data_IF_375982052467
#
_entry.id   IF_375982052467
#
_cell.length_a   1.000
_cell.length_b   1.000
_cell.length_c   1.000
_cell.angle_alpha   90.00
_cell.angle_beta   90.00
_cell.angle_gamma   90.00
#
_symmetry.space_group_name_H-M   'P 1'
#
loop_
_entity.id
_entity.type
_entity.pdbx_description
1 polymer ?
#
# COMPACT_ATOMS: atom_id res chain seq x y z
N UNK A 1 -11.55 -5.15 12.76
CA UNK A 1 -10.96 -5.10 11.50
C UNK A 1 -9.64 -5.20 11.33
N UNK A 2 -9.00 -3.61 12.02
CA UNK A 2 -7.51 -3.56 12.10
C UNK A 2 -6.55 -4.49 11.97
N UNK A 3 -6.97 -5.52 12.69
CA UNK A 3 -5.57 -6.37 12.55
C UNK A 3 -5.69 -7.33 10.87
N UNK A 4 -7.29 -7.67 10.57
CA UNK A 4 -7.00 -7.87 9.36
C UNK A 4 -6.75 -6.89 8.00
N UNK A 5 -6.67 -5.72 7.96
CA UNK A 5 -6.38 -5.07 7.32
C UNK A 5 -4.82 -4.19 7.54
N UNK A 6 -4.33 -4.29 8.62
CA UNK A 6 -3.13 -4.67 8.82
C UNK A 6 -2.43 -5.66 8.21
N UNK A 7 -2.43 -7.01 8.00
CA UNK A 7 -1.83 -8.27 8.03
C UNK A 7 -1.51 -8.17 5.81
N UNK A 8 -3.02 -7.95 6.08
CA UNK A 8 -3.30 -8.18 4.20
C UNK A 8 -2.52 -7.05 3.69
N UNK A 9 -2.30 -5.80 4.09
CA UNK A 9 -1.53 -4.56 3.55
C UNK A 9 -0.15 -5.20 3.61
N UNK A 10 0.20 -5.74 5.18
CA UNK A 10 1.96 -5.88 4.92
C UNK A 10 2.15 -7.68 4.70
N UNK A 11 1.36 -8.14 4.09
CA UNK A 11 1.73 -9.32 3.30
C UNK A 11 1.42 -9.21 2.06
N UNK A 12 1.02 -8.38 1.00
CA UNK A 12 0.82 -7.86 -0.05
C UNK A 12 1.97 -6.79 -0.38
N UNK A 13 2.42 -5.87 0.78
CA UNK A 13 3.31 -4.95 0.45
C UNK A 13 4.52 -5.69 0.98
N UNK A 14 5.35 -6.97 1.59
CA UNK A 14 5.98 -7.87 1.46
C UNK A 14 6.44 -8.39 -0.05
N UNK A 15 5.57 -8.77 -0.42
CA UNK A 15 5.84 -9.86 -2.13
C UNK A 15 6.23 -8.20 -2.86
N UNK A 16 5.35 -6.92 -2.87
CA UNK A 16 6.30 -5.90 -3.35
C UNK A 16 7.34 -5.66 -3.27
N UNK A 17 7.62 -5.25 -2.05
CA UNK A 17 9.02 -5.58 -1.54
C UNK A 17 10.16 -6.77 -1.70
N UNK A 18 9.57 -7.54 -2.00
CA UNK A 18 10.32 -8.87 -2.96
C UNK A 18 10.71 -8.55 -4.17
N UNK A 19 9.24 -8.02 -4.88
CA UNK A 19 9.54 -7.80 -6.20
C UNK A 19 10.81 -6.21 -6.82
N UNK A 20 10.91 -5.63 -5.49
CA UNK A 20 11.14 -4.75 -5.78
C UNK A 20 13.04 -4.76 -5.32
N UNK A 21 13.31 -5.89 -4.68
CA UNK A 21 14.14 -6.39 -3.85
C UNK A 21 15.36 -6.97 -5.20
N UNK A 22 14.48 -7.70 -5.97
CA UNK A 22 15.14 -7.80 -6.85
C UNK A 22 15.53 -6.84 -8.18
N UNK A 23 15.23 -5.81 -8.16
CA UNK A 23 15.81 -4.91 -8.90
C UNK A 23 16.39 -4.21 -8.07
N UNK A 24 16.97 -3.56 -7.08
CA UNK A 24 17.04 -2.75 -5.94
C UNK A 24 16.83 -2.76 -4.84
N UNK A 25 17.57 -3.43 -3.76
CA UNK A 25 17.85 -3.57 -2.37
C UNK A 25 17.37 -2.25 -1.71
N UNK A 26 18.11 -1.34 -1.92
CA UNK A 26 18.00 0.07 -1.18
C UNK A 26 16.74 0.63 -1.62
N UNK A 27 15.99 0.70 -2.95
CA UNK A 27 14.69 1.31 -2.97
C UNK A 27 13.67 0.06 -2.53
N UNK A 28 13.86 -0.89 -2.15
CA UNK A 28 13.05 -1.91 -1.22
C UNK A 28 13.12 -1.30 -0.07
N UNK A 29 14.56 -1.02 0.60
CA UNK A 29 14.38 -0.86 2.02
C UNK A 29 13.91 0.90 2.31
N UNK A 30 13.79 1.57 1.22
CA UNK A 30 13.09 2.85 1.26
C UNK A 30 11.27 2.90 1.28
N UNK A 31 11.09 1.93 0.35
CA UNK A 31 9.58 1.53 0.45
C UNK A 31 9.01 0.35 1.52
N UNK A 32 10.37 -0.34 1.81
CA UNK A 32 9.79 -0.87 3.06
C UNK A 32 8.84 0.27 4.37
N UNK A 33 9.53 1.34 4.76
CA UNK A 33 9.17 2.29 6.01
C UNK A 33 7.83 2.86 5.21
N UNK A 34 7.87 2.96 3.68
CA UNK A 34 6.52 3.75 3.53
C UNK A 34 5.43 2.49 3.27
N UNK A 35 5.50 1.46 2.80
CA UNK A 35 4.88 0.01 3.81
C UNK A 35 3.55 -0.01 4.76
N UNK A 36 5.98 -0.21 5.82
CA UNK A 36 4.65 0.00 7.42
C UNK A 36 3.85 1.26 7.77
N UNK A 37 4.92 2.25 7.28
CA UNK A 37 3.41 3.80 8.36
C UNK A 37 1.97 3.54 7.65
N UNK A 38 2.19 3.48 6.03
CA UNK A 38 0.71 3.33 5.11
C UNK A 38 -0.05 2.27 5.66
N UNK A 39 0.51 0.83 5.86
CA UNK A 39 -0.13 -0.03 6.61
C UNK A 39 -0.93 0.17 7.99
N UNK A 40 -0.07 0.66 8.74
CA UNK A 40 -0.62 1.26 9.87
C UNK A 40 -1.63 2.13 10.46
N UNK A 41 -1.48 3.24 9.24
CA UNK A 41 -2.55 4.37 8.84
C UNK A 41 -3.42 3.64 8.73
N UNK A 42 -3.89 3.08 7.61
CA UNK A 42 -5.08 2.20 6.85
C UNK A 42 -5.21 1.28 7.90
N UNK A 43 -4.71 0.58 8.96
CA UNK A 43 -5.45 -0.23 9.85
C UNK A 43 -5.83 0.28 10.99
N UNK A 44 -5.09 1.88 11.46
CA UNK A 44 -5.81 2.39 12.41
C UNK A 44 -7.04 3.20 11.83
N UNK A 45 -7.49 3.58 10.74
CA UNK A 45 -7.92 4.47 9.78
C UNK A 45 -9.42 3.28 10.07
N UNK A 46 -9.16 2.16 9.60
CA UNK A 46 -10.32 0.94 9.27
C UNK A 46 -10.84 0.24 10.92
N UNK A 47 -10.19 0.84 11.58
CA UNK A 47 -10.40 0.40 12.85
C UNK A 47 -11.35 1.06 13.51
N UNK A 48 -11.88 2.82 13.19
CA UNK A 48 -13.09 3.45 13.88
C UNK A 48 -14.67 3.26 13.18
N UNK A 49 -15.16 2.94 13.83
CA UNK A 49 -16.71 2.43 13.51
C UNK A 49 -17.48 3.86 12.72
N UNK A 50 -17.11 3.08 11.90
CA UNK A 50 -17.83 4.11 10.72
C UNK A 50 -17.34 5.22 10.35
N UNK A 51 -16.40 5.16 8.98
CA UNK A 51 -15.53 6.45 7.88
C UNK A 51 -17.13 7.23 7.16
N UNK A 52 -16.82 8.27 7.28
CA UNK A 52 -18.02 9.70 6.74
C UNK A 52 -17.06 9.05 5.37
N UNK A 53 -17.98 9.36 4.21
CA UNK A 53 -17.10 9.25 2.95
C UNK A 53 -15.94 10.00 2.31
N UNK A 54 -15.67 11.44 3.14
CA UNK A 54 -15.12 12.37 2.70
C UNK A 54 -13.31 12.02 3.79
N UNK A 55 -14.01 11.01 4.94
CA UNK A 55 -12.63 10.85 5.48
C UNK A 55 -12.57 9.15 4.55
N UNK A 56 -13.33 8.73 4.36
CA UNK A 56 -12.77 7.37 3.35
C UNK A 56 -12.02 8.10 1.96
N UNK A 57 -12.19 8.73 1.48
CA UNK A 57 -11.32 9.29 0.25
C UNK A 57 -10.17 9.77 0.68
N UNK A 58 -9.89 10.58 1.86
CA UNK A 58 -8.83 10.59 2.13
C UNK A 58 -8.06 9.76 2.81
N UNK A 59 -8.46 8.80 3.33
CA UNK A 59 -7.80 7.32 3.40
C UNK A 59 -7.15 6.98 2.78
N UNK A 60 -7.59 6.87 1.45
CA UNK A 60 -7.42 6.33 -0.01
C UNK A 60 -6.11 7.63 -0.49
N UNK A 61 -6.65 8.91 -0.34
CA UNK A 61 -5.69 9.57 -1.09
C UNK A 61 -4.16 9.89 -0.42
N UNK A 62 -4.44 9.95 0.77
CA UNK A 62 -3.23 10.40 1.85
C UNK A 62 -1.77 9.34 1.48
N UNK A 63 -2.07 7.90 1.08
CA UNK A 63 -0.84 7.17 1.41
C UNK A 63 -0.54 7.07 0.07
N UNK A 64 -1.66 7.84 -1.30
CA UNK A 64 -1.17 7.96 -2.66
C UNK A 64 -0.21 8.91 -3.09
N UNK A 65 -0.58 10.25 -2.83
CA UNK A 65 0.47 11.35 -2.59
C UNK A 65 1.47 11.16 -1.49
N UNK A 66 1.39 10.14 -0.90
CA UNK A 66 2.80 10.00 -0.12
C UNK A 66 3.85 9.06 -1.01
N UNK A 67 2.79 8.51 -1.66
CA UNK A 67 3.66 7.43 -2.55
C UNK A 67 4.34 8.14 -3.92
N UNK A 68 3.54 9.31 -4.59
CA UNK A 68 3.60 10.27 -5.45
C UNK A 68 5.21 11.29 -5.21
N UNK A 69 4.51 11.67 -3.65
CA UNK A 69 6.42 12.44 -3.23
C UNK A 69 6.99 11.40 -2.87
N UNK A 70 7.49 10.33 -2.99
CA UNK A 70 8.21 9.31 -2.60
C UNK A 70 8.79 8.68 -3.97
N UNK A 71 8.29 9.13 -4.67
CA UNK A 71 9.02 8.68 -6.48
C UNK A 71 9.17 10.07 -6.86
N UNK A 72 8.61 11.02 -6.74
CA UNK A 72 9.00 12.16 -7.25
C UNK A 72 10.56 12.62 -6.50
N UNK A 73 10.60 12.29 -5.13
CA UNK A 73 11.92 12.50 -4.47
C UNK A 73 13.44 11.51 -4.81
N UNK A 74 12.73 10.53 -5.57
CA UNK A 74 13.96 9.31 -5.75
C UNK A 74 14.08 10.30 -7.42
N UNK A 75 13.39 10.74 -8.01
CA UNK A 75 13.58 10.92 -9.48
C UNK A 75 14.06 12.19 -9.33
N UNK A 76 14.03 12.91 -8.69
CA UNK A 76 14.98 14.24 -8.32
C UNK A 76 16.24 14.09 -7.44
N UNK A 77 16.46 13.22 -6.63
CA UNK A 77 17.73 12.88 -6.53
C UNK A 77 18.62 12.35 -7.62
N UNK A 78 18.23 11.73 -8.81
CA UNK A 78 19.01 10.48 -10.16
C UNK A 78 19.18 11.49 -11.24
N UNK A 79 18.81 12.78 -11.52
CA UNK A 79 18.95 13.50 -12.47
C UNK A 79 19.00 15.19 -12.14
N UNK A 80 20.31 15.50 -12.14
CA UNK A 80 20.33 16.97 -11.86
C UNK A 80 19.76 17.59 -13.37
N UNK A 81 18.76 17.95 -13.46
CA UNK A 81 18.24 19.22 -14.21
C UNK A 81 17.22 19.02 -14.87
N UNK A 82 16.65 18.12 -14.63
CA UNK A 82 15.03 17.68 -15.12
C UNK A 82 13.89 18.56 -14.48
N UNK A 83 13.17 19.36 -15.31
CA UNK A 83 11.72 19.86 -15.13
C UNK A 83 11.19 19.38 -14.19
N UNK A 84 10.78 20.13 -12.91
CA UNK A 84 10.11 19.25 -11.91
C UNK A 84 8.78 19.00 -12.04
N UNK A 85 8.25 19.58 -12.84
CA UNK A 85 6.58 19.01 -13.17
C UNK A 85 6.87 17.48 -13.80
N UNK A 86 7.63 17.47 -14.97
CA UNK A 86 8.32 16.19 -15.51
C UNK A 86 8.10 14.83 -14.10
N UNK A 87 9.74 15.20 -13.06
CA UNK A 87 9.44 14.22 -12.64
C UNK A 87 8.47 13.93 -11.53
N UNK A 88 7.56 14.89 -11.43
CA UNK A 88 6.14 14.45 -10.68
C UNK A 88 5.63 14.22 -11.57
N UNK A 89 5.34 14.34 -12.95
CA UNK A 89 4.27 13.47 -13.80
C UNK A 89 4.95 11.91 -13.80
N UNK A 90 6.23 12.19 -14.11
CA UNK A 90 6.86 10.16 -13.91
C UNK A 90 6.65 9.15 -12.69
N UNK A 91 6.74 10.44 -11.45
CA UNK A 91 6.09 10.04 -10.57
C UNK A 91 4.91 9.43 -9.89
N UNK A 92 3.82 10.15 -10.67
CA UNK A 92 2.58 9.83 -11.08
C UNK A 92 2.34 8.60 -11.86
N UNK A 93 2.89 8.25 -13.04
CA UNK A 93 2.40 7.52 -13.59
C UNK A 93 3.08 6.28 -13.02
N UNK A 94 4.29 6.44 -12.41
CA UNK A 94 4.75 5.08 -11.18
C UNK A 94 4.26 4.64 -9.97
N UNK A 95 3.94 5.73 -9.48
CA UNK A 95 3.05 5.68 -7.86
C UNK A 95 1.93 4.52 -7.91
N UNK A 96 1.10 5.59 -9.11
CA UNK A 96 -0.51 5.23 -9.28
C UNK A 96 -0.63 3.83 -9.41
N UNK A 97 -0.09 3.55 -10.45
CA UNK A 97 -0.37 1.30 -10.72
C UNK A 97 0.48 0.48 -9.63
N UNK A 98 1.55 1.59 -9.27
CA UNK A 98 2.61 0.63 -8.01
C UNK A 98 1.11 0.27 -6.58
N UNK A 99 0.57 1.34 -6.32
CA UNK A 99 -0.41 1.86 -5.31
C UNK A 99 -1.34 0.93 -5.38
N UNK A 100 -1.94 1.11 -6.97
CA UNK A 100 -3.03 0.09 -6.83
C UNK A 100 -2.69 -1.32 -7.08
N UNK A 101 -1.87 -1.48 -7.64
CA UNK A 101 -1.34 -3.00 -7.79
C UNK A 101 -1.68 -3.87 -6.24
N UNK A 102 -0.49 -2.62 -5.37
CA UNK A 102 -0.74 -2.62 -3.79
C UNK A 102 -1.95 -2.94 -3.13
N UNK A 103 -2.65 -2.26 -3.25
CA UNK A 103 -4.17 -2.18 -2.51
C UNK A 103 -4.80 -3.68 -3.45
N UNK A 104 -4.87 -3.60 -4.55
CA UNK A 104 -5.23 -4.79 -5.15
C UNK A 104 -5.40 -6.24 -4.26
N UNK A 105 -3.76 -6.09 -4.11
CA UNK A 105 -3.35 -7.34 -3.69
C UNK A 105 -3.63 -7.65 -2.23
N UNK A 106 -3.42 -6.54 -1.79
CA UNK A 106 -4.50 -6.36 0.02
C UNK A 106 -5.71 -6.96 0.01
N UNK A 107 -6.88 -6.68 -0.85
CA UNK A 107 -7.69 -6.66 -0.95
C UNK A 107 -8.16 -8.48 -1.20
N UNK A 108 -7.06 -8.72 -2.47
CA UNK A 108 -7.34 -10.40 -2.28
C UNK A 108 -6.71 -10.94 -0.93
N UNK A 109 -6.01 -10.82 -0.58
CA UNK A 109 -5.47 -11.33 0.91
C UNK A 109 -6.34 -11.36 1.79
N UNK A 110 -7.28 -9.99 1.92
CA UNK A 110 -8.38 -9.81 2.85
C UNK A 110 -9.63 -11.04 2.63
N UNK A 111 -9.71 -11.32 1.40
CA UNK A 111 -10.79 -12.42 0.76
C UNK A 111 -10.45 -13.84 1.46
N UNK A 112 -9.48 -14.04 0.53
CA UNK A 112 -8.63 -15.06 1.03
C UNK A 112 -8.64 -15.55 2.52
N UNK A 113 -8.59 -14.55 3.14
CA UNK A 113 -8.48 -14.66 4.93
C UNK A 113 -9.66 -15.02 5.29
N UNK A 114 -10.76 -14.69 4.82
CA UNK A 114 -12.87 -14.15 5.22
C UNK A 114 -12.89 -15.93 4.75
N UNK A 115 -12.63 -16.21 3.69
CA UNK A 115 -12.72 -17.91 2.95
C UNK A 115 -12.16 -18.45 3.86
N UNK A 116 -11.44 -18.88 4.38
CA UNK A 116 -10.42 -19.55 5.15
C UNK A 116 -10.98 -19.37 6.43
N UNK A 117 -11.54 -18.46 6.88
CA UNK A 117 -12.56 -18.28 8.51
C UNK A 117 -13.86 -19.23 8.62
N UNK A 118 -14.84 -18.72 7.05
CA UNK A 118 -15.77 -19.44 6.81
C UNK A 118 -15.53 -20.80 6.56
N UNK A 119 -14.37 -21.28 5.92
CA UNK A 119 -14.50 -22.81 5.92
C UNK A 119 -14.29 -23.59 7.37
N UNK A 120 -13.52 -23.04 7.78
CA UNK A 120 -13.23 -23.12 9.19
C UNK A 120 -14.45 -23.64 10.23
N UNK A 121 -15.40 -22.20 10.17
CA UNK A 121 -16.39 -22.34 11.20
C UNK A 121 -17.19 -23.38 10.58
N UNK A 122 -17.28 -23.65 9.24
CA UNK A 122 -18.48 -24.79 9.02
C UNK A 122 -17.87 -26.50 9.27
N UNK A 123 -17.18 -26.54 9.61
CA UNK A 123 -16.18 -27.73 9.97
C UNK A 123 -16.20 -27.62 11.68
N UNK A 124 -16.18 -26.92 12.17
CA UNK A 124 -16.50 -27.14 13.85
C UNK A 124 -17.89 -27.33 14.08
N UNK A 125 -18.76 -27.06 13.40
CA UNK A 125 -20.69 -27.45 13.71
C UNK A 125 -20.95 -29.31 13.09
N UNK A 126 -19.90 -29.49 12.41
CA UNK A 126 -20.21 -30.98 11.99
C UNK A 126 -19.59 -32.02 13.12
#
# INVERSE_FOLDING_TARGET
MDRVTLTSNLASGAVFLAALAVLTWPLAALASIYVMSASAFLAAAYARDGLIRRLEAVVWIAPWVAAVALWAWIFAGVEGGTPWLLEVGVAVAVATPSYLAWQAGALAVRQLMAWHRTGRSVQATA
#
